data_IF_630649116945
#
_entry.id   IF_630649116945
#
_cell.length_a   1.000
_cell.length_b   1.000
_cell.length_c   1.000
_cell.angle_alpha   90.00
_cell.angle_beta   90.00
_cell.angle_gamma   90.00
#
_symmetry.space_group_name_H-M   'P 1'
#
loop_
_entity.id
_entity.type
_entity.pdbx_description
1 polymer ?
#
# COMPACT_ATOMS: atom_id res chain seq x y z
N UNK A 1 13.46 4.90 45.10
CA UNK A 1 13.76 6.05 44.99
C UNK A 1 14.37 6.91 43.59
N UNK A 2 13.76 6.96 42.67
CA UNK A 2 14.36 6.94 41.33
C UNK A 2 15.66 8.02 41.25
N UNK A 3 16.02 7.28 41.11
CA UNK A 3 17.81 8.80 40.69
C UNK A 3 17.17 9.55 39.99
N UNK A 4 17.54 10.52 39.55
CA UNK A 4 17.49 11.93 38.57
C UNK A 4 18.17 11.31 37.42
N UNK A 5 17.40 11.42 36.19
CA UNK A 5 18.13 10.66 35.04
C UNK A 5 18.97 11.79 34.54
N UNK A 6 19.93 11.24 34.70
CA UNK A 6 21.03 12.03 33.73
C UNK A 6 21.10 11.50 32.56
N UNK A 7 21.30 12.58 31.98
CA UNK A 7 20.77 13.04 30.37
C UNK A 7 22.25 12.06 29.71
N UNK A 8 21.70 11.23 29.02
CA UNK A 8 22.58 10.48 28.06
C UNK A 8 23.02 11.09 26.77
N UNK A 9 24.24 11.57 27.06
CA UNK A 9 25.26 11.90 25.52
C UNK A 9 25.35 10.70 24.79
N UNK A 10 24.97 10.64 23.67
CA UNK A 10 25.91 9.69 22.68
C UNK A 10 26.73 10.15 21.97
N UNK A 11 26.58 11.52 21.45
CA UNK A 11 27.86 12.18 21.01
C UNK A 11 28.22 13.63 21.43
N UNK A 12 29.46 14.10 21.76
CA UNK A 12 29.35 15.23 22.25
C UNK A 12 29.44 16.13 21.02
N UNK A 13 29.20 17.67 21.50
CA UNK A 13 29.29 18.50 20.22
C UNK A 13 30.75 19.02 20.74
N UNK A 14 31.08 19.26 18.92
CA UNK A 14 31.88 20.10 18.73
C UNK A 14 32.14 21.28 17.79
N UNK A 15 33.21 22.36 17.56
CA UNK A 15 32.18 23.52 16.74
C UNK A 15 31.84 22.99 15.36
N UNK A 16 30.77 23.21 15.14
CA UNK A 16 30.15 22.72 13.53
C UNK A 16 29.33 21.85 13.46
N UNK A 17 29.10 20.71 15.01
CA UNK A 17 28.44 19.24 14.94
C UNK A 17 27.91 19.62 16.31
N UNK A 18 26.53 19.59 15.93
CA UNK A 18 26.08 19.95 17.62
C UNK A 18 25.74 18.42 18.31
N UNK A 19 25.99 18.21 20.06
CA UNK A 19 25.64 17.10 20.27
C UNK A 19 24.46 16.29 20.10
N UNK A 20 24.73 14.49 20.36
CA UNK A 20 23.51 13.57 20.21
C UNK A 20 23.13 13.57 21.73
N UNK A 21 21.91 13.32 21.73
CA UNK A 21 21.32 13.33 23.19
C UNK A 21 20.40 12.09 22.54
N UNK A 22 20.24 11.81 23.70
CA UNK A 22 18.89 10.41 24.25
C UNK A 22 17.58 11.12 24.52
N UNK A 23 16.75 11.26 23.28
CA UNK A 23 15.73 11.67 23.43
C UNK A 23 14.53 10.79 24.70
N UNK A 24 15.17 9.98 25.17
CA UNK A 24 14.74 9.26 26.39
C UNK A 24 15.17 9.85 27.61
N UNK A 25 15.95 9.83 27.60
CA UNK A 25 16.68 10.59 28.84
C UNK A 25 16.84 11.48 29.24
N UNK A 26 16.11 12.64 28.72
CA UNK A 26 15.94 14.28 28.55
C UNK A 26 14.53 14.37 28.88
N UNK A 27 14.42 15.62 30.15
CA UNK A 27 13.36 16.11 31.25
C UNK A 27 12.34 16.32 30.38
N UNK A 28 11.28 15.82 31.41
CA UNK A 28 9.86 15.94 31.01
C UNK A 28 9.69 17.28 30.44
N UNK A 29 10.15 18.17 30.80
CA UNK A 29 9.80 19.85 30.41
C UNK A 29 10.59 20.14 29.05
N UNK A 30 11.68 19.45 28.64
CA UNK A 30 12.66 19.82 27.82
C UNK A 30 11.78 18.75 26.77
N UNK A 31 11.88 17.98 27.20
CA UNK A 31 11.20 16.91 25.64
C UNK A 31 9.86 17.80 25.09
N UNK A 32 8.41 18.21 25.96
CA UNK A 32 8.03 18.75 25.47
C UNK A 32 7.70 20.14 25.11
N UNK A 33 9.04 20.70 24.73
CA UNK A 33 9.46 22.07 24.86
C UNK A 33 9.96 21.81 23.34
N UNK A 34 10.84 20.22 23.09
CA UNK A 34 11.62 19.49 21.82
C UNK A 34 10.11 19.15 20.76
N UNK A 35 9.20 18.61 21.43
CA UNK A 35 7.89 18.38 20.46
C UNK A 35 7.52 18.98 19.91
N UNK A 36 7.11 20.57 20.86
CA UNK A 36 6.17 21.54 20.09
C UNK A 36 7.42 22.27 19.21
N UNK A 37 8.55 22.17 19.16
CA UNK A 37 9.64 23.16 18.20
C UNK A 37 9.84 22.09 17.06
N UNK A 38 9.85 20.85 17.12
CA UNK A 38 10.48 20.26 16.17
C UNK A 38 9.49 18.75 15.71
N UNK A 39 8.58 18.74 16.33
CA UNK A 39 7.73 17.39 16.39
C UNK A 39 8.03 16.01 17.04
N UNK A 40 7.13 15.32 17.43
CA UNK A 40 7.81 13.83 18.13
C UNK A 40 8.79 12.87 17.34
N UNK A 41 10.03 12.81 17.39
CA UNK A 41 11.17 11.86 16.65
C UNK A 41 10.35 10.33 16.97
N UNK A 42 9.47 10.30 17.56
CA UNK A 42 9.05 8.54 17.87
C UNK A 42 8.14 8.48 16.98
N UNK A 43 7.09 9.57 16.66
CA UNK A 43 6.43 9.56 15.63
C UNK A 43 7.25 9.80 14.02
N UNK A 44 8.31 9.96 13.93
CA UNK A 44 8.56 10.06 12.18
C UNK A 44 9.65 8.19 12.61
N UNK A 45 10.10 7.63 13.36
CA UNK A 45 10.39 6.15 13.58
C UNK A 45 9.94 6.01 13.10
N UNK A 46 8.27 5.64 13.68
CA UNK A 46 7.16 5.20 13.72
C UNK A 46 6.50 5.06 12.11
N UNK A 47 6.69 6.05 11.49
CA UNK A 47 6.61 6.17 10.55
C UNK A 47 6.71 5.63 9.44
N UNK A 48 8.62 5.76 9.45
CA UNK A 48 9.74 5.05 8.71
C UNK A 48 9.37 3.78 8.54
N UNK A 49 9.18 3.13 10.11
CA UNK A 49 9.80 1.30 10.58
C UNK A 49 7.60 1.35 9.80
N UNK A 50 6.55 1.81 9.81
CA UNK A 50 5.94 1.28 9.27
C UNK A 50 5.57 1.64 7.74
N UNK A 51 6.51 2.03 7.22
CA UNK A 51 6.87 2.38 5.48
C UNK A 51 7.90 1.00 4.67
N UNK A 52 8.80 0.95 5.60
CA UNK A 52 9.58 -0.10 5.48
C UNK A 52 9.25 -1.92 5.79
N UNK A 53 8.07 -1.63 6.80
CA UNK A 53 7.45 -2.81 6.54
C UNK A 53 6.52 -3.64 5.69
N UNK A 54 5.95 -2.13 5.31
CA UNK A 54 5.11 -2.69 3.64
C UNK A 54 5.75 -3.00 2.70
N UNK A 55 7.31 -2.30 2.33
CA UNK A 55 8.43 -2.54 1.14
C UNK A 55 8.50 -3.80 1.56
N UNK A 56 9.06 -4.41 2.95
CA UNK A 56 9.29 -5.44 3.14
C UNK A 56 8.71 -6.57 2.64
N UNK A 57 7.38 -6.22 2.77
CA UNK A 57 5.98 -7.37 2.58
C UNK A 57 5.86 -7.20 0.98
N UNK A 58 6.07 -6.59 0.36
CA UNK A 58 5.96 -6.57 -1.09
C UNK A 58 6.55 -7.67 -1.93
N UNK A 59 6.20 -9.10 -1.97
CA UNK A 59 7.28 -9.72 -2.75
C UNK A 59 6.61 -9.69 -4.26
N UNK A 60 7.65 -10.03 -4.92
CA UNK A 60 7.73 -9.97 -6.76
C UNK A 60 6.81 -11.72 -6.72
N UNK A 61 5.59 -11.69 -7.54
CA UNK A 61 4.79 -12.59 -8.18
C UNK A 61 5.00 -12.53 -9.42
N UNK A 62 5.85 -13.79 -9.92
CA UNK A 62 6.02 -13.97 -11.20
C UNK A 62 4.50 -14.49 -12.06
N UNK A 63 3.53 -15.56 -10.89
CA UNK A 63 2.18 -16.10 -11.58
C UNK A 63 1.58 -14.78 -12.01
N UNK A 64 1.44 -13.79 -10.99
CA UNK A 64 0.82 -12.10 -11.70
C UNK A 64 0.96 -11.73 -12.84
N UNK A 65 2.42 -12.01 -12.60
CA UNK A 65 2.95 -11.06 -14.19
C UNK A 65 3.04 -12.04 -15.43
N UNK A 66 3.27 -13.24 -15.30
CA UNK A 66 2.55 -14.34 -16.06
C UNK A 66 1.57 -14.25 -17.03
N UNK A 67 0.06 -14.17 -15.81
CA UNK A 67 -1.23 -14.20 -15.87
C UNK A 67 -1.39 -12.87 -16.72
N UNK A 68 -0.61 -11.59 -16.66
CA UNK A 68 -0.70 -10.66 -17.30
C UNK A 68 -0.42 -10.26 -18.48
N UNK A 69 0.73 -10.81 -18.56
CA UNK A 69 1.58 -10.62 -19.84
C UNK A 69 1.13 -12.08 -20.90
N UNK A 70 0.67 -12.90 -20.70
CA UNK A 70 0.73 -14.38 -21.21
C UNK A 70 -0.75 -14.51 -21.85
N UNK A 71 -1.75 -14.87 -20.29
CA UNK A 71 -2.82 -15.58 -20.56
C UNK A 71 -3.93 -15.08 -20.71
N UNK A 72 -3.56 -13.42 -20.12
CA UNK A 72 -5.06 -12.59 -20.50
C UNK A 72 -4.91 -11.83 -21.63
N UNK A 73 -6.44 -12.10 -21.63
CA UNK A 73 -6.83 -11.55 -23.00
C UNK A 73 -7.95 -10.70 -22.97
N UNK A 74 -8.25 -8.63 -24.04
CA UNK A 74 -8.91 -8.43 -23.48
C UNK A 74 -9.71 -8.38 -25.38
N UNK A 75 -10.83 -7.62 -25.29
CA UNK A 75 -11.99 -7.20 -26.94
C UNK A 75 -10.84 -8.27 -27.58
N UNK A 76 -11.08 -9.63 -27.58
CA UNK A 76 -10.92 -10.54 -28.73
C UNK A 76 -9.70 -10.91 -27.90
N UNK A 77 -8.89 -10.93 -28.79
CA UNK A 77 -7.19 -11.59 -28.44
C UNK A 77 -6.15 -10.61 -28.39
N UNK A 78 -6.70 -9.02 -27.76
CA UNK A 78 -5.52 -8.06 -27.62
C UNK A 78 -4.87 -8.31 -25.96
N UNK A 79 -3.26 -8.09 -26.52
CA UNK A 79 -2.68 -8.16 -24.89
C UNK A 79 -2.66 -7.33 -24.36
N UNK A 80 -2.18 -7.18 -23.39
CA UNK A 80 -2.00 -5.84 -22.22
C UNK A 80 -1.21 -4.85 -22.52
N UNK A 81 -1.02 -3.71 -22.72
CA UNK A 81 0.23 -3.05 -22.90
C UNK A 81 1.35 -3.22 -21.87
N UNK A 82 2.60 -2.90 -22.35
CA UNK A 82 3.55 -3.27 -20.85
C UNK A 82 3.04 -2.51 -19.79
N UNK A 83 3.39 -1.10 -19.77
CA UNK A 83 2.77 -0.39 -18.49
C UNK A 83 1.53 -0.93 -17.59
N UNK A 84 0.60 -1.48 -18.13
CA UNK A 84 -0.61 -1.85 -17.45
C UNK A 84 -0.52 -3.66 -16.89
N UNK A 85 0.58 -4.01 -17.65
CA UNK A 85 1.17 -5.71 -16.92
C UNK A 85 1.69 -5.17 -15.62
N UNK A 86 3.03 -4.38 -15.77
CA UNK A 86 3.44 -3.66 -14.26
C UNK A 86 3.10 -3.16 -13.60
N UNK A 87 1.48 -2.45 -14.32
CA UNK A 87 0.62 -1.44 -12.81
C UNK A 87 -0.05 -2.85 -12.33
N UNK A 88 -0.57 -3.57 -13.23
CA UNK A 88 -1.44 -4.90 -12.30
C UNK A 88 -0.93 -5.78 -11.89
N UNK A 89 0.05 -6.34 -11.83
CA UNK A 89 1.34 -7.11 -10.85
C UNK A 89 1.73 -6.41 -10.31
N UNK A 90 2.07 -5.03 -9.92
CA UNK A 90 2.21 -4.22 -8.88
C UNK A 90 1.47 -4.26 -7.86
N UNK A 91 -0.38 -4.00 -8.18
CA UNK A 91 -1.39 -3.98 -7.50
C UNK A 91 -1.77 -5.05 -6.70
N UNK A 92 -1.65 -6.60 -7.59
CA UNK A 92 -1.65 -7.64 -6.77
C UNK A 92 -0.92 -7.58 -5.81
N UNK A 93 0.80 -7.39 -6.15
CA UNK A 93 1.90 -7.93 -4.93
C UNK A 93 1.65 -6.60 -3.86
N UNK A 94 1.40 -5.55 -3.73
CA UNK A 94 0.65 -4.35 -2.67
C UNK A 94 -0.50 -5.25 -1.85
N UNK A 95 -1.63 -5.63 -3.22
CA UNK A 95 -2.91 -6.33 -1.92
C UNK A 95 -2.22 -7.39 -0.90
N UNK A 96 -1.74 -8.06 -2.00
CA UNK A 96 -0.77 -9.72 -1.10
C UNK A 96 -0.08 -9.25 0.16
N UNK A 97 0.59 -7.65 0.49
CA UNK A 97 1.35 -7.47 1.46
C UNK A 97 0.21 -6.61 2.48
N UNK A 98 -1.07 -6.24 1.70
CA UNK A 98 -1.58 -5.54 2.60
C UNK A 98 -2.78 -6.68 3.59
N UNK A 99 -2.68 -7.44 2.77
CA UNK A 99 -3.71 -8.96 3.84
C UNK A 99 -2.94 -9.56 4.47
N UNK A 100 -1.37 -9.65 3.81
CA UNK A 100 -0.37 -10.67 4.86
C UNK A 100 -0.30 -9.76 6.09
N UNK A 101 -0.47 -8.17 6.16
CA UNK A 101 0.06 -7.29 7.31
C UNK A 101 -1.31 -7.22 7.80
N UNK A 102 -2.75 -7.54 7.49
CA UNK A 102 -3.78 -7.24 8.09
C UNK A 102 -4.10 -8.97 8.84
N UNK A 103 -3.40 -9.76 8.08
CA UNK A 103 -3.77 -11.33 8.52
C UNK A 103 -2.49 -11.42 9.99
N UNK A 104 -1.46 -10.93 9.51
CA UNK A 104 -0.33 -11.06 10.94
C UNK A 104 -0.69 -10.10 11.96
N UNK A 105 -1.46 -8.93 12.27
CA UNK A 105 -2.08 -7.88 13.34
C UNK A 105 -2.73 -8.77 13.95
N UNK A 106 -3.90 -9.37 13.12
CA UNK A 106 -5.15 -10.24 13.57
C UNK A 106 -4.51 -11.62 14.49
N UNK A 107 -3.49 -12.23 14.39
CA UNK A 107 -2.83 -13.11 15.07
C UNK A 107 -1.79 -12.65 16.07
N UNK A 108 -1.72 -10.93 16.47
CA UNK A 108 -1.15 -11.17 17.43
C UNK A 108 -1.84 -10.18 18.31
N UNK A 109 -2.89 -9.80 17.71
CA UNK A 109 -3.96 -8.99 18.73
C UNK A 109 -4.26 -10.16 19.33
N UNK A 110 -3.99 -11.17 19.72
CA UNK A 110 -4.44 -12.11 20.88
C UNK A 110 -4.52 -12.01 22.07
N UNK A 111 -3.29 -10.45 22.16
CA UNK A 111 -2.43 -10.14 23.31
C UNK A 111 -3.49 -8.70 23.95
N UNK A 112 -4.63 -8.64 23.74
CA UNK A 112 -5.48 -7.84 24.75
C UNK A 112 -4.76 -6.07 25.02
N UNK A 113 -4.90 -5.16 24.06
CA UNK A 113 -5.03 -3.65 23.74
C UNK A 113 -6.07 -3.34 22.84
N UNK A 114 -6.85 -2.77 23.84
CA UNK A 114 -8.00 -1.75 23.07
C UNK A 114 -7.61 -0.12 22.48
N UNK A 115 -7.05 -0.64 21.43
CA UNK A 115 -7.33 0.60 20.37
C UNK A 115 -8.02 0.10 19.65
N UNK A 116 -9.32 1.27 18.96
CA UNK A 116 -10.15 0.92 18.10
C UNK A 116 -9.68 1.35 16.71
N UNK A 117 -8.35 1.73 16.47
CA UNK A 117 -7.63 2.11 15.44
C UNK A 117 -8.36 1.25 14.31
N UNK A 118 -8.96 1.52 13.47
CA UNK A 118 -9.46 0.39 12.35
C UNK A 118 -8.28 0.51 11.40
N UNK A 119 -7.36 -1.00 11.44
CA UNK A 119 -6.64 -1.75 10.92
C UNK A 119 -6.58 -1.11 9.30
N UNK A 120 -7.71 -0.65 8.69
CA UNK A 120 -7.27 -0.28 7.13
C UNK A 120 -7.54 0.87 6.65
N UNK A 121 -7.46 1.79 7.91
CA UNK A 121 -6.99 3.38 8.16
C UNK A 121 -5.63 3.45 7.82
N UNK A 122 -4.48 2.81 9.08
CA UNK A 122 -3.33 2.47 9.07
C UNK A 122 -2.75 1.83 7.63
N UNK A 123 -3.38 0.84 6.90
CA UNK A 123 -2.68 0.28 5.87
C UNK A 123 -3.51 0.86 4.46
N UNK A 124 -4.40 1.50 4.61
CA UNK A 124 -4.28 2.42 3.39
C UNK A 124 -3.71 3.75 3.60
N UNK A 125 -3.37 4.64 4.63
CA UNK A 125 -1.69 5.25 5.16
C UNK A 125 -0.37 4.83 4.52
N UNK A 126 0.03 3.51 4.74
CA UNK A 126 1.22 2.73 4.37
C UNK A 126 1.21 2.89 2.34
N UNK A 127 -0.06 2.53 2.18
CA UNK A 127 -0.35 2.23 0.48
C UNK A 127 -0.11 3.43 -0.14
N UNK A 128 -0.54 5.04 0.50
CA UNK A 128 -0.90 5.98 0.05
C UNK A 128 0.96 6.85 0.45
N UNK A 129 1.40 6.44 1.32
CA UNK A 129 2.98 6.63 1.34
C UNK A 129 3.71 6.05 0.38
N UNK A 130 3.29 4.53 -0.10
CA UNK A 130 4.61 4.23 -1.32
C UNK A 130 4.13 4.97 -2.63
N UNK A 131 3.10 6.07 -2.60
CA UNK A 131 2.98 7.00 -3.90
C UNK A 131 4.48 7.94 -3.86
N UNK A 132 4.86 8.44 -2.49
CA UNK A 132 5.78 9.28 -2.11
C UNK A 132 6.86 8.90 -2.34
N UNK A 133 7.43 7.99 -2.41
CA UNK A 133 8.62 7.22 -2.82
C UNK A 133 9.47 7.04 -4.04
N UNK A 134 10.55 7.77 -4.01
CA UNK A 134 10.99 8.34 -5.06
C UNK A 134 12.14 7.52 -5.50
N UNK A 135 12.90 7.00 -6.72
CA UNK A 135 14.05 6.83 -6.81
C UNK A 135 15.10 7.60 -6.95
N UNK A 136 16.18 7.93 -6.77
CA UNK A 136 17.42 8.79 -7.07
C UNK A 136 17.56 9.54 -8.10
N UNK A 137 16.62 9.28 -9.27
CA UNK A 137 16.67 9.66 -10.68
C UNK A 137 15.05 10.37 -10.32
N UNK A 138 13.95 10.58 -9.28
CA UNK A 138 12.73 11.26 -8.94
C UNK A 138 11.56 10.30 -9.60
N UNK A 139 12.02 9.12 -10.27
CA UNK A 139 10.85 8.43 -10.56
C UNK A 139 10.07 7.49 -9.37
N UNK A 140 8.63 7.41 -9.56
CA UNK A 140 7.96 6.56 -8.40
C UNK A 140 8.02 5.08 -8.10
N UNK A 141 8.58 4.70 -7.14
CA UNK A 141 9.39 3.33 -7.03
C UNK A 141 8.05 2.25 -7.33
N UNK A 142 7.12 2.62 -6.70
CA UNK A 142 5.90 1.93 -6.60
C UNK A 142 4.62 3.05 -7.36
N UNK A 143 4.56 3.09 -8.38
CA UNK A 143 3.72 3.75 -9.49
C UNK A 143 2.18 2.47 -9.12
N UNK A 144 1.41 2.86 -8.18
CA UNK A 144 -0.14 1.83 -7.69
C UNK A 144 -1.09 2.98 -8.45
N UNK A 145 -2.32 2.25 -8.42
CA UNK A 145 -3.42 2.92 -8.90
C UNK A 145 -4.55 2.62 -7.96
N UNK A 146 -4.24 1.96 -6.63
CA UNK A 146 -4.92 1.55 -5.51
C UNK A 146 -5.87 2.13 -4.79
N UNK A 147 -7.20 2.07 -4.32
CA UNK A 147 -7.81 3.22 -3.84
C UNK A 147 -7.19 3.96 -2.92
N UNK A 148 -7.70 5.50 -2.58
CA UNK A 148 -6.78 6.37 -1.48
C UNK A 148 -7.48 6.35 -0.46
N UNK A 149 -8.60 6.07 -0.53
CA UNK A 149 -9.74 5.69 0.54
C UNK A 149 -9.85 4.61 1.21
N UNK A 150 -9.68 4.58 2.60
CA UNK A 150 -9.54 3.44 3.13
C UNK A 150 -11.10 2.23 2.96
N UNK A 151 -12.30 3.02 3.03
CA UNK A 151 -13.31 1.97 2.54
C UNK A 151 -13.54 1.42 1.27
N UNK A 152 -12.87 2.17 0.15
CA UNK A 152 -12.74 1.80 -0.99
C UNK A 152 -11.69 0.35 -1.08
N UNK A 153 -10.24 0.77 -0.67
CA UNK A 153 -9.75 0.03 -0.20
C UNK A 153 -10.00 -1.41 0.35
N UNK A 154 -10.34 -1.19 1.18
CA UNK A 154 -10.72 -2.76 2.02
C UNK A 154 -11.52 -3.34 1.28
N UNK A 155 -12.55 -2.60 0.56
CA UNK A 155 -13.57 -3.18 -0.38
C UNK A 155 -12.68 -4.31 -1.41
N UNK A 156 -11.97 -3.18 -2.29
CA UNK A 156 -10.95 -4.02 -3.37
C UNK A 156 -10.30 -5.14 -2.82
N UNK A 157 -9.84 -5.11 -2.10
CA UNK A 157 -9.03 -6.00 -1.12
C UNK A 157 -9.70 -7.15 -1.10
N UNK A 158 -10.93 -6.96 -0.04
CA UNK A 158 -12.02 -8.09 -0.14
C UNK A 158 -12.54 -8.81 -1.13
N UNK A 159 -12.70 -7.98 -2.45
CA UNK A 159 -13.09 -8.65 -3.73
C UNK A 159 -12.35 -9.76 -4.41
N UNK A 160 -11.03 -9.08 -4.21
CA UNK A 160 -10.06 -9.34 -4.52
C UNK A 160 -9.28 -10.54 -3.83
N UNK A 161 -9.51 -10.77 -2.40
CA UNK A 161 -9.57 -11.87 -1.66
C UNK A 161 -10.52 -13.32 -2.10
N UNK A 162 -11.59 -12.59 -2.21
CA UNK A 162 -13.04 -13.44 -2.70
C UNK A 162 -12.44 -14.31 -3.73
N UNK A 163 -12.35 -13.43 -4.74
CA UNK A 163 -12.08 -13.99 -5.68
C UNK A 163 -10.92 -15.21 -6.15
N UNK A 164 -9.93 -14.73 -5.36
CA UNK A 164 -8.69 -15.39 -5.24
C UNK A 164 -8.98 -16.80 -4.79
N UNK A 165 -9.78 -16.79 -3.75
CA UNK A 165 -10.79 -18.22 -3.21
C UNK A 165 -11.08 -18.89 -4.25
N UNK A 166 -11.44 -18.71 -5.18
CA UNK A 166 -12.31 -19.65 -6.51
C UNK A 166 -11.06 -19.73 -7.42
N UNK A 167 -10.00 -19.37 -7.35
CA UNK A 167 -8.53 -19.57 -8.14
C UNK A 167 -7.95 -18.00 -8.31
N UNK A 168 -6.58 -18.53 -8.18
CA UNK A 168 -5.56 -17.34 -8.44
C UNK A 168 -5.94 -16.58 -9.50
N UNK A 169 -5.92 -16.90 -10.49
CA UNK A 169 -6.65 -16.38 -11.85
C UNK A 169 -7.75 -15.29 -11.58
N UNK A 170 -8.82 -15.78 -11.41
CA UNK A 170 -9.70 -14.97 -10.90
C UNK A 170 -9.72 -14.00 -9.63
N UNK A 171 -8.92 -14.23 -8.76
CA UNK A 171 -8.18 -12.80 -8.34
C UNK A 171 -7.77 -11.75 -9.04
N UNK A 172 -6.44 -12.69 -10.05
CA UNK A 172 -5.87 -11.54 -10.79
C UNK A 172 -6.92 -10.64 -11.92
N UNK A 173 -7.82 -11.26 -12.57
CA UNK A 173 -8.98 -10.72 -13.30
C UNK A 173 -9.75 -9.94 -12.10
N UNK A 174 -9.72 -9.72 -11.23
CA UNK A 174 -10.66 -8.64 -10.20
C UNK A 174 -10.18 -7.12 -9.74
N UNK A 175 -8.54 -7.77 -10.15
CA UNK A 175 -7.49 -6.30 -10.14
C UNK A 175 -7.68 -5.14 -11.19
N UNK A 176 -8.32 -6.30 -12.39
CA UNK A 176 -8.56 -5.26 -13.86
C UNK A 176 -9.84 -4.61 -13.48
N UNK A 177 -10.02 -3.41 -14.39
CA UNK A 177 -10.45 -2.77 -14.11
C UNK A 177 -12.34 -3.14 -15.18
N UNK A 178 -13.61 -3.43 -14.44
CA UNK A 178 -14.59 -3.65 -15.57
C UNK A 178 -14.57 -3.57 -16.92
N UNK A 179 -14.26 -2.24 -17.06
CA UNK A 179 -14.69 -1.40 -18.34
C UNK A 179 -13.19 -1.34 -19.45
N UNK A 180 -12.09 -2.08 -18.62
CA UNK A 180 -10.77 -1.83 -19.46
C UNK A 180 -11.03 -2.52 -20.47
N UNK A 181 -10.85 -1.57 -21.64
CA UNK A 181 -10.88 -2.06 -23.51
C UNK A 181 -12.38 -2.53 -23.83
N UNK A 182 -13.01 -2.01 -22.81
CA UNK A 182 -14.34 -1.86 -23.66
C UNK A 182 -14.58 -0.21 -23.75
N UNK A 183 -14.37 -0.33 -25.36
CA UNK A 183 -14.44 1.45 -25.85
C UNK A 183 -16.30 1.93 -26.09
N UNK A 184 -16.71 0.85 -25.94
CA UNK A 184 -18.49 0.60 -25.91
C UNK A 184 -19.37 0.27 -24.78
N UNK A 185 -18.84 0.71 -23.65
CA UNK A 185 -19.11 0.25 -22.27
C UNK A 185 -20.77 0.50 -22.02
N UNK A 186 -21.06 1.82 -22.71
CA UNK A 186 -22.42 2.15 -23.28
C UNK A 186 -23.28 1.56 -23.89
N UNK A 187 -22.76 0.92 -24.83
CA UNK A 187 -23.34 0.53 -26.29
C UNK A 187 -23.27 -1.21 -26.17
N UNK A 188 -24.02 -1.61 -25.20
CA UNK A 188 -23.41 -3.18 -25.39
C UNK A 188 -25.02 -3.76 -26.57
N UNK A 189 -24.31 -3.07 -27.66
CA UNK A 189 -24.93 -3.89 -28.48
C UNK A 189 -24.92 -5.18 -28.97
N UNK A 190 -25.99 -6.00 -28.55
CA UNK A 190 -26.20 -7.23 -28.70
C UNK A 190 -26.12 -7.57 -30.36
N UNK A 191 -25.51 -8.67 -30.70
CA UNK A 191 -26.13 -8.99 -32.14
C UNK A 191 -27.41 -9.23 -32.73
N UNK A 192 -28.28 -9.43 -31.84
CA UNK A 192 -30.29 -9.22 -31.88
C UNK A 192 -30.32 -8.11 -32.36
N UNK A 193 -29.49 -7.06 -31.60
CA UNK A 193 -29.86 -5.57 -32.13
C UNK A 193 -29.23 -4.87 -33.13
N UNK A 194 -28.04 -5.33 -33.66
CA UNK A 194 -27.41 -4.79 -35.00
C UNK A 194 -27.84 -5.46 -36.22
N UNK A 195 -28.64 -6.89 -35.82
CA UNK A 195 -29.20 -7.29 -36.75
C UNK A 195 -30.56 -6.52 -37.07
N UNK A 196 -30.98 -5.81 -36.12
CA UNK A 196 -32.77 -5.31 -35.94
C UNK A 196 -32.22 -3.85 -37.08
N UNK A 197 -30.74 -3.18 -36.53
CA UNK A 197 -30.75 -1.63 -37.23
C UNK A 197 -30.27 -1.78 -38.47
N UNK A 198 -29.97 -3.20 -39.09
CA UNK A 198 -29.39 -3.87 -40.62
C UNK A 198 -30.45 -3.87 -41.91
N UNK A 199 -32.41 -4.20 -41.00
CA UNK A 199 -33.02 -4.09 -41.16
C UNK A 199 -33.73 -2.80 -41.48
N UNK A 200 -33.53 -1.66 -41.20
CA UNK A 200 -34.16 -0.82 -41.38
C UNK A 200 -33.57 0.56 -41.96
#
# INVERSE_FOLDING_TARGET
>A
MARNGQLIVLRRGIPGCPALVDFETMRKDVKKEYIVRKGDPRAEIAAKTQKSILEDAIVYSNAAYEFFSVKYRYDGDKKLPPAKIDEYTLNVRIMNALLSLRDGRKANSIGGGSTRINVWEKLCKLSNDLLTLKDPNGRDIFPHNLPKNWKALKRKCEQYEAARRISEEEGYRSVIHKSYGNKYAAVVMNEDAKAVMHKL
#
